data_IF_364290261860
#
_entry.id   IF_364290261860
#
_cell.length_a   1.000
_cell.length_b   1.000
_cell.length_c   1.000
_cell.angle_alpha   90.00
_cell.angle_beta   90.00
_cell.angle_gamma   90.00
#
_symmetry.space_group_name_H-M   'P 1'
#
loop_
_entity.id
_entity.type
_entity.pdbx_description
1 polymer ?
#
# COMPACT_ATOMS: atom_id res chain seq x y z
N UNK A 1 8.64 -34.60 -11.65
CA UNK A 1 9.22 -35.20 -10.12
C UNK A 1 8.35 -34.04 -8.91
N UNK A 2 7.01 -34.01 -8.49
CA UNK A 2 7.09 -33.01 -7.10
C UNK A 2 8.20 -33.20 -6.51
N UNK A 3 9.24 -32.20 -6.17
CA UNK A 3 10.31 -31.96 -4.83
C UNK A 3 9.37 -31.95 -4.10
N UNK A 4 9.35 -32.88 -2.84
CA UNK A 4 8.64 -32.85 -1.53
C UNK A 4 9.41 -31.47 -0.70
N UNK A 5 8.75 -30.13 -0.50
CA UNK A 5 9.27 -28.91 0.06
C UNK A 5 9.40 -29.74 1.81
N UNK A 6 10.94 -29.81 2.32
CA UNK A 6 11.38 -30.34 3.43
C UNK A 6 10.96 -29.83 4.62
N UNK A 7 10.39 -30.11 5.49
CA UNK A 7 9.81 -29.90 6.37
C UNK A 7 10.69 -28.68 6.97
N UNK A 8 11.73 -28.75 6.93
CA UNK A 8 13.34 -27.49 6.91
C UNK A 8 12.85 -26.25 6.07
N UNK A 9 12.52 -26.30 4.79
CA UNK A 9 12.30 -25.40 3.97
C UNK A 9 11.00 -24.36 4.12
N UNK A 10 9.90 -25.47 4.80
CA UNK A 10 8.72 -24.98 5.13
C UNK A 10 8.72 -24.00 6.84
N UNK A 11 9.66 -24.70 7.49
CA UNK A 11 9.41 -23.33 8.49
C UNK A 11 10.32 -22.65 8.21
N UNK A 12 11.60 -22.69 7.41
CA UNK A 12 12.05 -21.05 7.07
C UNK A 12 11.68 -20.28 6.04
N UNK A 13 10.68 -20.67 5.19
CA UNK A 13 9.34 -19.73 4.75
C UNK A 13 8.20 -19.07 5.32
N UNK A 14 8.06 -20.06 6.35
CA UNK A 14 7.12 -19.62 7.54
C UNK A 14 7.72 -18.30 8.40
N UNK A 15 8.72 -18.58 8.92
CA UNK A 15 9.35 -17.33 9.64
C UNK A 15 9.87 -16.57 9.06
N UNK A 16 10.13 -16.06 7.50
CA UNK A 16 10.60 -15.28 6.55
C UNK A 16 8.83 -14.45 6.58
N UNK A 17 7.80 -15.07 6.74
CA UNK A 17 6.45 -14.16 6.17
C UNK A 17 6.51 -13.72 7.83
N UNK A 18 6.67 -14.70 8.41
CA UNK A 18 6.52 -13.54 10.24
C UNK A 18 6.96 -12.43 10.41
N UNK A 19 8.57 -12.34 10.01
CA UNK A 19 9.38 -11.18 10.18
C UNK A 19 8.53 -10.32 8.65
N UNK A 20 8.17 -10.57 7.62
CA UNK A 20 7.42 -9.96 6.55
C UNK A 20 6.51 -8.89 7.24
N UNK A 21 5.72 -9.93 7.99
CA UNK A 21 4.18 -9.69 8.47
C UNK A 21 4.42 -8.90 9.47
N UNK A 22 5.20 -8.77 10.73
CA UNK A 22 5.59 -7.84 11.93
C UNK A 22 5.93 -6.44 11.28
N UNK A 23 6.99 -6.52 10.09
CA UNK A 23 7.41 -5.12 9.45
C UNK A 23 6.08 -4.50 8.90
N UNK A 24 4.92 -4.84 8.30
CA UNK A 24 3.76 -4.89 8.55
C UNK A 24 2.74 -4.51 9.41
N UNK A 25 2.95 -4.75 10.31
CA UNK A 25 2.50 -4.35 11.68
C UNK A 25 3.00 -3.24 12.20
N UNK A 26 3.87 -3.05 12.12
CA UNK A 26 4.83 -1.93 12.64
C UNK A 26 4.82 -0.46 11.19
N UNK A 27 4.60 -0.88 10.43
CA UNK A 27 3.66 0.55 9.81
C UNK A 27 2.35 0.40 9.63
N UNK A 28 1.84 0.07 10.49
CA UNK A 28 0.27 0.12 10.81
C UNK A 28 0.12 0.61 12.41
N UNK A 29 1.27 0.09 12.63
CA UNK A 29 1.27 1.57 14.29
C UNK A 29 1.81 2.49 13.76
N UNK A 30 2.82 2.68 13.21
CA UNK A 30 3.41 3.99 12.80
C UNK A 30 2.00 5.10 12.44
N UNK A 31 1.71 4.83 11.24
CA UNK A 31 0.48 5.31 10.65
C UNK A 31 -0.75 5.80 11.63
N UNK A 32 -0.77 4.79 12.48
CA UNK A 32 -2.05 4.91 13.60
C UNK A 32 -1.68 5.84 14.90
N UNK A 33 -0.81 6.07 15.41
CA UNK A 33 0.32 6.23 16.27
C UNK A 33 -0.38 8.17 16.64
N UNK A 34 -0.62 8.86 15.67
CA UNK A 34 -0.74 10.37 15.60
C UNK A 34 -2.45 10.44 16.56
N UNK A 35 -3.14 9.18 15.51
CA UNK A 35 -4.52 9.31 16.16
C UNK A 35 -4.63 9.82 18.25
N UNK A 36 -4.28 8.88 18.65
CA UNK A 36 -4.36 8.96 20.04
C UNK A 36 -3.63 10.06 20.83
N UNK A 37 -2.49 10.27 19.92
CA UNK A 37 -1.26 11.67 20.26
C UNK A 37 -1.89 13.28 19.87
N UNK A 38 -2.32 13.19 19.42
CA UNK A 38 -2.95 14.55 18.95
C UNK A 38 -4.27 15.55 19.61
N UNK A 39 -4.58 14.67 19.90
CA UNK A 39 -5.94 15.08 21.13
C UNK A 39 -4.99 15.89 22.18
N UNK A 40 -3.94 14.91 23.07
CA UNK A 40 -3.11 15.45 24.08
C UNK A 40 -2.21 16.69 23.32
N UNK A 41 -1.68 16.75 22.45
CA UNK A 41 -0.54 17.68 22.30
C UNK A 41 -1.54 19.08 21.50
N UNK A 42 -3.07 19.28 21.53
CA UNK A 42 -3.72 20.13 21.27
C UNK A 42 -4.30 20.50 22.79
N UNK A 43 -4.36 19.90 23.48
CA UNK A 43 -4.44 20.28 25.24
C UNK A 43 -4.37 21.23 25.90
N UNK A 44 -4.30 22.39 26.29
CA UNK A 44 -3.46 22.99 27.61
C UNK A 44 -2.95 22.84 28.18
N UNK A 45 -3.39 21.44 28.74
CA UNK A 45 -2.44 20.98 29.72
C UNK A 45 -0.95 19.80 29.30
N UNK A 46 -0.71 19.77 27.67
CA UNK A 46 0.02 19.23 27.21
C UNK A 46 1.62 19.31 28.33
N UNK A 47 2.90 18.82 28.04
CA UNK A 47 3.61 18.40 28.20
C UNK A 47 4.92 19.48 27.42
N UNK A 48 4.33 19.93 26.34
CA UNK A 48 5.05 20.92 25.40
C UNK A 48 4.76 22.31 26.11
N UNK A 49 5.70 23.62 25.71
CA UNK A 49 5.45 24.92 25.64
C UNK A 49 4.60 25.38 25.68
N UNK A 50 3.96 25.37 24.37
CA UNK A 50 3.00 25.69 24.04
C UNK A 50 1.87 24.62 23.41
N UNK A 51 0.62 24.80 22.99
CA UNK A 51 -0.33 23.95 22.54
C UNK A 51 0.30 23.66 21.00
N UNK A 52 0.25 22.51 20.44
CA UNK A 52 0.30 22.54 18.50
C UNK A 52 -0.92 23.31 18.24
N UNK A 53 -0.22 23.98 16.78
CA UNK A 53 -1.28 24.61 15.69
C UNK A 53 -1.65 23.27 15.20
N UNK A 54 -2.78 23.60 14.43
CA UNK A 54 -3.64 22.65 13.39
C UNK A 54 -2.50 22.77 12.11
N UNK A 55 -1.90 23.51 12.02
CA UNK A 55 -0.71 23.52 11.23
C UNK A 55 0.39 22.34 11.64
N UNK A 56 1.31 22.35 12.73
CA UNK A 56 1.72 21.10 13.44
C UNK A 56 1.25 20.07 13.14
N UNK A 57 0.42 19.85 13.92
CA UNK A 57 -0.56 18.65 13.90
C UNK A 57 -0.54 17.64 12.83
N UNK A 58 -1.69 18.91 11.08
CA UNK A 58 -1.38 18.30 10.33
C UNK A 58 0.25 18.30 9.43
N UNK A 59 1.09 18.54 10.19
CA UNK A 59 2.24 18.10 9.60
C UNK A 59 3.30 16.53 10.47
N UNK A 60 2.73 16.65 11.30
CA UNK A 60 2.96 15.89 12.30
C UNK A 60 2.36 13.85 11.93
N UNK A 61 0.46 14.50 11.59
CA UNK A 61 -0.03 13.66 11.07
C UNK A 61 0.72 12.91 9.33
N UNK A 62 1.01 13.92 8.75
CA UNK A 62 1.66 13.75 7.34
C UNK A 62 3.24 13.22 7.42
N UNK A 63 3.71 13.47 8.14
CA UNK A 63 5.06 13.05 8.19
C UNK A 63 5.93 11.95 8.04
N UNK A 64 4.68 10.90 8.61
CA UNK A 64 4.67 9.53 8.05
C UNK A 64 4.82 8.96 6.51
N UNK A 65 4.43 9.43 6.16
CA UNK A 65 3.80 9.37 4.46
C UNK A 65 4.77 9.88 3.19
N UNK A 66 5.13 11.46 4.12
CA UNK A 66 6.76 12.03 3.36
C UNK A 66 7.73 10.99 3.64
N UNK A 67 7.92 10.54 4.54
CA UNK A 67 9.36 9.33 4.73
C UNK A 67 8.47 8.06 3.83
N UNK A 68 7.60 7.79 3.64
CA UNK A 68 7.09 6.60 3.05
C UNK A 68 7.71 7.30 1.56
N UNK A 69 6.98 8.14 1.31
CA UNK A 69 7.35 8.71 -0.36
C UNK A 69 9.01 8.90 -0.78
N UNK A 70 9.64 9.51 0.33
CA UNK A 70 11.25 9.93 0.05
C UNK A 70 11.73 8.20 -0.61
N UNK A 71 11.64 7.14 0.77
CA UNK A 71 11.88 5.93 0.51
C UNK A 71 11.61 5.15 -0.76
N UNK A 72 10.32 5.52 -0.87
CA UNK A 72 9.68 4.37 -2.31
C UNK A 72 10.33 4.27 -3.39
N UNK A 73 11.23 5.59 -3.93
CA UNK A 73 11.83 5.03 -5.11
C UNK A 73 13.17 4.31 -4.94
N UNK A 74 13.99 4.64 -3.72
CA UNK A 74 14.69 3.63 -3.52
C UNK A 74 15.02 2.32 -3.37
N UNK A 75 13.45 2.04 -2.43
CA UNK A 75 13.07 0.66 -2.36
C UNK A 75 12.89 0.07 -3.60
N UNK A 76 12.63 0.45 -4.66
CA UNK A 76 12.14 -0.01 -6.74
C UNK A 76 13.70 -0.35 -6.65
N UNK A 77 14.55 0.81 -6.46
CA UNK A 77 16.30 0.38 -6.84
C UNK A 77 16.62 -0.59 -6.30
N UNK A 78 16.26 -0.55 -5.27
CA UNK A 78 17.70 -1.47 -4.26
C UNK A 78 16.44 -3.08 -4.67
N UNK A 79 15.28 -3.18 -4.97
CA UNK A 79 15.08 -4.32 -5.31
C UNK A 79 15.69 -4.72 -6.99
N UNK A 80 15.71 -3.77 -7.70
CA UNK A 80 16.17 -4.09 -8.34
C UNK A 80 17.43 -4.73 -9.16
N UNK A 81 18.32 -4.07 -7.88
CA UNK A 81 19.88 -4.11 -7.68
C UNK A 81 20.17 -5.34 -6.57
N UNK A 82 19.45 -5.65 -5.61
CA UNK A 82 20.03 -6.63 -4.85
C UNK A 82 19.19 -7.79 -4.91
N UNK A 83 18.19 -7.80 -5.48
CA UNK A 83 17.00 -8.89 -5.58
C UNK A 83 16.23 -8.78 -4.57
N UNK A 84 14.91 -9.29 -4.10
CA UNK A 84 13.91 -9.09 -3.30
C UNK A 84 14.32 -9.85 -1.47
N UNK A 85 14.99 -10.85 -1.91
CA UNK A 85 15.10 -11.11 -0.52
C UNK A 85 15.92 -10.34 0.12
N UNK A 86 17.34 -9.67 -0.11
CA UNK A 86 18.32 -9.15 0.23
C UNK A 86 17.99 -7.52 0.43
N UNK A 87 17.41 -7.03 -0.35
CA UNK A 87 16.35 -5.88 -0.42
C UNK A 87 15.72 -5.66 1.03
N UNK A 88 14.78 -6.85 0.94
CA UNK A 88 13.91 -6.98 2.29
C UNK A 88 14.69 -6.96 3.33
N UNK A 89 15.74 -7.87 3.73
CA UNK A 89 16.61 -8.10 4.72
C UNK A 89 17.34 -6.73 4.90
N UNK A 90 18.03 -5.76 3.64
CA UNK A 90 18.94 -4.77 3.87
C UNK A 90 17.72 -3.70 4.39
N UNK A 91 16.77 -3.50 4.06
CA UNK A 91 15.53 -2.38 4.41
C UNK A 91 14.85 -3.36 6.05
N UNK A 92 14.76 -4.30 6.35
CA UNK A 92 14.65 -4.83 7.50
C UNK A 92 15.58 -4.80 8.83
N UNK A 93 16.85 -4.60 8.04
CA UNK A 93 18.38 -4.35 8.92
C UNK A 93 17.93 -3.56 9.91
N UNK A 94 17.58 -1.86 9.88
CA UNK A 94 17.50 -1.12 10.84
C UNK A 94 16.72 -1.39 11.72
N UNK A 95 15.72 -2.92 11.65
CA UNK A 95 14.80 -2.56 12.66
C UNK A 95 14.66 -3.78 13.38
N UNK A 96 15.84 -4.63 12.84
CA UNK A 96 16.35 -6.08 14.05
C UNK A 96 18.00 -6.08 14.21
N UNK A 97 18.05 -5.91 14.63
CA UNK A 97 19.77 -5.65 15.42
C UNK A 97 20.34 -6.72 14.77
N UNK A 98 21.06 -6.99 13.57
CA UNK A 98 21.32 -7.72 12.35
C UNK A 98 22.34 -8.58 13.24
N UNK A 99 23.58 -7.63 13.47
CA UNK A 99 24.68 -8.26 14.13
C UNK A 99 24.26 -9.73 15.38
N UNK A 100 22.94 -9.56 16.28
CA UNK A 100 22.73 -9.95 16.93
C UNK A 100 21.88 -11.07 16.73
N UNK A 101 21.17 -10.98 15.99
CA UNK A 101 20.19 -12.27 15.59
C UNK A 101 21.42 -13.03 14.32
N UNK A 102 21.55 -12.73 13.54
CA UNK A 102 23.09 -13.66 13.17
C UNK A 102 24.13 -14.23 13.98
N UNK A 103 23.81 -13.78 14.73
CA UNK A 103 25.03 -14.77 15.86
C UNK A 103 24.53 -15.33 16.27
N UNK A 104 22.87 -15.03 17.27
CA UNK A 104 22.07 -15.99 17.54
C UNK A 104 21.59 -17.10 17.21
N UNK A 105 21.07 -17.05 15.47
CA UNK A 105 20.54 -18.01 15.04
C UNK A 105 21.87 -18.91 14.85
N UNK A 106 23.08 -18.69 14.77
CA UNK A 106 23.89 -19.22 14.09
C UNK A 106 25.21 -19.77 15.27
N UNK A 107 25.00 -19.18 16.69
CA UNK A 107 25.63 -19.46 17.70
C UNK A 107 27.51 -19.16 17.15
N UNK A 108 27.86 -18.05 16.05
CA UNK A 108 29.07 -17.76 16.01
C UNK A 108 29.28 -16.12 16.60
N UNK A 109 30.44 -16.00 17.29
CA UNK A 109 31.02 -14.80 17.39
C UNK A 109 31.25 -13.67 16.07
N UNK A 110 30.76 -12.34 16.64
CA UNK A 110 30.85 -11.51 15.87
C UNK A 110 32.40 -11.66 15.45
N UNK A 111 32.84 -11.15 13.61
CA UNK A 111 34.04 -10.63 13.32
C UNK A 111 35.04 -11.91 12.56
N UNK A 112 34.40 -13.00 12.46
CA UNK A 112 35.28 -14.06 11.73
C UNK A 112 35.48 -13.69 10.49
N UNK A 113 36.86 -13.73 9.76
CA UNK A 113 37.15 -14.13 7.94
C UNK A 113 35.56 -14.56 7.20
N UNK A 114 35.16 -15.59 7.94
CA UNK A 114 33.91 -16.34 7.14
C UNK A 114 32.73 -15.90 6.67
N UNK A 115 32.78 -14.29 7.02
CA UNK A 115 31.29 -13.34 6.93
C UNK A 115 31.81 -12.81 5.63
N UNK A 116 33.46 -12.61 5.39
CA UNK A 116 33.99 -11.64 4.38
C UNK A 116 33.41 -12.69 3.05
N UNK A 117 33.76 -13.78 3.01
CA UNK A 117 34.16 -14.79 2.03
C UNK A 117 32.68 -15.21 1.62
N UNK A 118 31.17 -15.29 2.40
CA UNK A 118 30.03 -15.58 2.94
C UNK A 118 29.50 -14.20 1.79
N UNK A 119 30.13 -12.57 1.94
CA UNK A 119 29.56 -11.52 1.65
C UNK A 119 30.01 -11.69 -0.18
N UNK A 120 31.25 -12.26 -0.11
CA UNK A 120 31.90 -12.11 -1.47
C UNK A 120 31.17 -13.43 -2.55
N UNK A 121 30.62 -14.20 -1.77
CA UNK A 121 29.65 -15.57 -2.47
C UNK A 121 28.08 -15.17 -2.69
N UNK A 122 27.94 -14.01 -2.02
CA UNK A 122 26.58 -13.53 -2.40
C UNK A 122 26.42 -12.35 -3.04
N UNK A 123 27.56 -11.44 -3.74
CA UNK A 123 27.88 -10.40 -4.66
C UNK A 123 28.28 -11.38 -5.82
N UNK A 124 28.72 -12.53 -5.74
CA UNK A 124 28.90 -13.70 -7.02
C UNK A 124 27.04 -14.06 -7.68
N UNK A 125 26.58 -14.22 -6.56
CA UNK A 125 25.31 -14.73 -6.79
C UNK A 125 24.24 -13.14 -7.38
N UNK A 126 24.85 -12.09 -7.27
CA UNK A 126 24.07 -10.68 -7.67
C UNK A 126 24.24 -10.32 -8.95
N UNK A 127 25.65 -10.72 -9.67
CA UNK A 127 26.11 -10.62 -10.85
C UNK A 127 26.69 -11.55 -12.17
N UNK A 128 25.60 -12.34 -12.56
CA UNK A 128 26.52 -13.62 -13.24
C UNK A 128 27.74 -13.51 -13.91
N UNK A 129 27.22 -11.96 -14.40
CA UNK A 129 28.28 -11.72 -16.03
C UNK A 129 29.85 -11.55 -15.46
N UNK A 130 30.52 -11.35 -14.57
CA UNK A 130 31.76 -11.63 -14.07
C UNK A 130 32.39 -12.76 -13.99
N UNK A 131 31.80 -13.95 -14.41
CA UNK A 131 32.76 -14.90 -13.97
C UNK A 131 32.47 -15.85 -15.14
N UNK A 132 32.93 -15.94 -16.19
CA UNK A 132 33.23 -16.73 -17.48
C UNK A 132 34.49 -17.40 -16.88
N UNK A 133 34.51 -18.44 -15.80
CA UNK A 133 35.68 -19.08 -15.08
C UNK A 133 35.16 -19.96 -14.12
N UNK A 134 35.00 -21.34 -15.10
CA UNK A 134 35.35 -22.52 -14.24
C UNK A 134 33.71 -23.44 -13.52
N UNK A 135 32.96 -23.97 -14.65
CA UNK A 135 32.36 -24.96 -14.22
C UNK A 135 32.02 -26.20 -15.41
N UNK A 136 32.77 -27.39 -14.99
CA UNK A 136 32.88 -28.55 -16.09
C UNK A 136 31.33 -28.83 -16.65
N UNK A 137 31.48 -28.76 -17.97
CA UNK A 137 30.10 -29.09 -18.54
C UNK A 137 29.68 -30.41 -19.03
N UNK A 138 28.97 -31.41 -18.02
CA UNK A 138 28.15 -32.29 -18.92
C UNK A 138 26.76 -32.65 -18.34
N UNK A 139 26.03 -32.17 -18.82
CA UNK A 139 24.62 -32.83 -19.01
C UNK A 139 23.90 -31.89 -19.97
N UNK A 140 23.30 -32.95 -20.91
CA UNK A 140 22.67 -32.32 -22.39
C UNK A 140 21.25 -31.84 -21.59
N UNK A 141 20.85 -32.25 -20.66
CA UNK A 141 19.74 -31.80 -20.20
C UNK A 141 19.39 -30.50 -19.69
N UNK A 142 20.54 -30.16 -18.87
CA UNK A 142 20.69 -28.62 -18.68
C UNK A 142 21.16 -27.34 -19.91
N UNK A 143 21.60 -27.82 -21.05
CA UNK A 143 21.53 -27.26 -22.16
C UNK A 143 20.05 -27.10 -22.70
N UNK A 144 18.93 -28.03 -22.97
CA UNK A 144 17.97 -27.83 -23.11
C UNK A 144 16.37 -27.09 -22.45
N UNK A 145 16.91 -27.06 -21.35
CA UNK A 145 16.61 -26.27 -20.46
C UNK A 145 16.85 -25.05 -20.44
N UNK A 146 18.27 -24.96 -20.65
CA UNK A 146 18.75 -23.41 -21.00
C UNK A 146 17.75 -23.00 -22.35
N UNK A 147 18.25 -23.55 -22.90
CA UNK A 147 17.61 -23.27 -24.64
C UNK A 147 16.32 -22.80 -24.64
N UNK A 148 15.63 -23.30 -23.76
CA UNK A 148 14.22 -23.24 -23.65
C UNK A 148 13.71 -21.81 -22.97
N UNK A 149 14.61 -21.94 -21.60
CA UNK A 149 14.71 -20.36 -20.89
C UNK A 149 15.35 -19.20 -21.60
N UNK A 150 16.27 -19.71 -22.67
CA UNK A 150 17.14 -18.60 -23.15
C UNK A 150 16.15 -17.80 -24.26
N UNK A 151 15.44 -19.07 -24.74
CA UNK A 151 14.17 -18.48 -26.06
C UNK A 151 12.91 -17.32 -25.27
N UNK A 152 12.72 -17.56 -23.90
CA UNK A 152 11.77 -16.58 -23.53
C UNK A 152 12.59 -15.88 -22.90
N UNK A 153 13.69 -15.34 -22.82
CA UNK A 153 14.42 -14.44 -21.74
C UNK A 153 15.02 -13.34 -23.04
N UNK A 154 15.18 -14.18 -24.41
CA UNK A 154 16.48 -13.26 -25.23
C UNK A 154 15.29 -11.82 -25.71
N UNK A 155 14.75 -11.20 -25.06
CA UNK A 155 14.10 -9.55 -25.51
C UNK A 155 15.03 -8.70 -24.54
N UNK A 156 15.87 -8.41 -26.08
CA UNK A 156 17.19 -7.13 -25.42
C UNK A 156 16.54 -6.37 -24.08
N UNK A 157 17.51 -5.66 -23.40
CA UNK A 157 17.59 -4.80 -22.32
C UNK A 157 16.94 -4.11 -22.62
N UNK A 158 16.16 -3.08 -23.19
CA UNK A 158 15.42 -1.89 -23.35
C UNK A 158 15.00 -1.73 -21.99
N UNK A 159 15.98 -0.33 -21.38
CA UNK A 159 15.28 -0.03 -20.53
C UNK A 159 13.92 0.44 -20.04
N UNK A 160 13.35 -0.52 -19.21
CA UNK A 160 11.92 -0.43 -19.07
C UNK A 160 11.50 0.62 -18.87
N UNK A 161 12.03 2.31 -19.35
CA UNK A 161 11.64 3.23 -18.72
C UNK A 161 11.06 3.74 -20.63
N UNK A 162 11.96 3.29 -21.34
CA UNK A 162 11.90 3.37 -22.61
C UNK A 162 11.03 2.53 -23.02
N UNK A 163 10.69 1.37 -22.98
CA UNK A 163 9.56 0.34 -23.06
C UNK A 163 8.23 1.29 -22.68
N UNK A 164 8.15 1.71 -21.52
CA UNK A 164 6.53 2.38 -20.83
C UNK A 164 6.60 3.43 -21.95
N UNK A 165 8.03 4.54 -22.69
CA UNK A 165 7.10 5.27 -22.96
C UNK A 165 6.91 5.23 -24.79
N UNK A 166 7.31 3.93 -25.28
CA UNK A 166 6.65 3.35 -26.01
C UNK A 166 5.60 2.72 -26.31
N UNK A 167 5.02 2.25 -25.68
CA UNK A 167 3.85 1.34 -25.45
C UNK A 167 2.68 2.31 -24.48
N UNK A 168 2.04 2.80 -25.58
CA UNK A 168 0.63 3.44 -25.64
C UNK A 168 -0.25 2.30 -24.91
N UNK A 169 -0.81 1.20 -24.80
CA UNK A 169 -1.15 0.49 -23.90
C UNK A 169 -0.83 0.40 -22.11
N UNK A 170 0.45 0.46 -22.40
CA UNK A 170 1.17 0.14 -20.99
C UNK A 170 1.03 1.93 -20.12
N UNK A 171 0.73 2.57 -20.86
CA UNK A 171 0.79 4.35 -20.49
C UNK A 171 -0.67 4.71 -20.33
N UNK A 172 -1.72 3.75 -20.51
CA UNK A 172 -2.97 3.88 -20.66
C UNK A 172 -3.36 3.14 -19.55
N UNK A 173 -2.87 1.87 -18.92
CA UNK A 173 -2.60 0.74 -17.78
C UNK A 173 -2.18 1.90 -16.75
N UNK A 174 -1.08 2.49 -16.91
CA UNK A 174 -0.66 3.49 -15.37
C UNK A 174 -1.67 4.38 -15.10
N UNK A 175 -1.68 5.38 -16.28
CA UNK A 175 -2.80 6.44 -16.31
C UNK A 175 -4.19 5.80 -15.35
N UNK A 176 -4.44 5.15 -15.95
CA UNK A 176 -5.73 4.73 -14.94
C UNK A 176 -5.58 4.27 -13.69
N UNK A 177 -4.47 3.69 -13.34
CA UNK A 177 -4.43 2.89 -11.96
C UNK A 177 -3.64 4.77 -10.91
N UNK A 178 -3.03 5.26 -11.58
CA UNK A 178 -2.67 6.82 -10.76
C UNK A 178 -4.02 7.52 -10.31
N UNK A 179 -4.92 7.43 -11.40
CA UNK A 179 -5.94 8.43 -11.46
C UNK A 179 -7.05 8.12 -10.08
N UNK A 180 -7.09 6.41 -10.53
CA UNK A 180 -7.90 5.53 -9.39
C UNK A 180 -7.31 5.73 -8.10
N UNK A 181 -6.26 5.48 -8.25
CA UNK A 181 -5.43 5.42 -6.62
C UNK A 181 -5.65 6.76 -5.98
N UNK A 182 -5.46 8.10 -7.06
CA UNK A 182 -5.91 9.33 -6.28
C UNK A 182 -6.81 9.40 -5.84
N UNK A 183 -7.95 9.20 -6.57
CA UNK A 183 -9.51 9.33 -6.28
C UNK A 183 -9.85 8.79 -4.79
N UNK A 184 -9.22 7.49 -4.78
CA UNK A 184 -9.89 6.60 -3.71
C UNK A 184 -8.74 7.49 -1.88
N UNK A 185 -8.06 7.57 -2.56
CA UNK A 185 -6.83 7.94 -1.08
C UNK A 185 -8.10 9.59 -0.74
N UNK A 186 -8.19 10.48 -1.96
CA UNK A 186 -8.99 11.53 -2.04
C UNK A 186 -10.74 11.14 -1.26
N UNK A 187 -11.41 9.82 -1.18
CA UNK A 187 -12.42 9.52 -0.39
C UNK A 187 -12.29 9.81 1.15
N UNK A 188 -10.98 10.25 1.40
CA UNK A 188 -11.10 10.59 3.09
C UNK A 188 -10.81 9.43 4.05
N UNK A 189 -10.48 8.20 3.41
CA UNK A 189 -10.17 7.11 4.79
C UNK A 189 -9.01 7.44 5.17
N UNK A 190 -8.01 7.98 4.83
CA UNK A 190 -6.74 7.81 5.71
C UNK A 190 -7.16 8.98 6.49
N UNK A 191 -7.79 10.25 6.39
CA UNK A 191 -8.01 11.54 7.10
C UNK A 191 -8.87 10.73 8.30
N UNK A 192 -9.99 9.53 8.16
CA UNK A 192 -10.42 9.08 9.09
C UNK A 192 -9.55 8.18 9.96
N UNK A 193 -8.31 7.08 9.39
CA UNK A 193 -7.33 6.68 10.43
C UNK A 193 -6.36 7.47 11.54
N UNK A 194 -5.78 8.58 10.64
CA UNK A 194 -5.25 9.54 11.14
C UNK A 194 -5.55 10.32 12.60
N UNK A 195 -6.97 10.92 12.14
CA UNK A 195 -7.89 12.10 12.88
C UNK A 195 -8.99 11.25 13.32
N UNK A 196 -9.15 10.27 13.47
CA UNK A 196 -10.48 9.14 14.37
C UNK A 196 -10.67 9.92 15.93
N UNK A 197 -9.88 9.80 16.48
CA UNK A 197 -10.44 10.35 18.26
C UNK A 197 -10.59 11.74 17.88
N UNK A 198 -9.75 12.97 17.49
CA UNK A 198 -10.38 14.05 16.98
C UNK A 198 -12.04 14.49 16.46
N UNK A 199 -12.13 13.32 15.33
CA UNK A 199 -13.36 13.71 14.83
C UNK A 199 -14.60 13.13 15.22
N UNK A 200 -14.36 11.80 16.35
CA UNK A 200 -14.99 11.63 17.35
C UNK A 200 -15.32 12.27 18.49
N UNK A 201 -14.25 13.07 18.80
CA UNK A 201 -14.88 14.22 20.11
C UNK A 201 -15.61 15.47 19.69
N UNK A 202 -15.55 15.78 18.13
CA UNK A 202 -16.32 16.41 17.69
C UNK A 202 -17.80 15.96 17.19
N UNK A 203 -17.52 14.89 16.56
CA UNK A 203 -18.84 14.14 15.69
C UNK A 203 -19.62 13.90 16.96
N UNK A 204 -19.26 13.03 18.04
CA UNK A 204 -19.83 12.20 19.39
C UNK A 204 -19.87 12.72 20.46
N UNK A 205 -20.25 13.81 20.83
CA UNK A 205 -19.31 14.83 22.16
C UNK A 205 -20.08 13.08 23.82
N UNK A 206 -21.47 12.49 23.24
CA UNK A 206 -22.15 11.82 23.94
C UNK A 206 -21.13 10.53 24.18
N UNK A 207 -20.14 10.29 23.59
CA UNK A 207 -19.09 8.67 23.81
C UNK A 207 -17.25 9.05 23.96
N UNK A 208 -16.98 8.20 24.90
CA UNK A 208 -15.29 8.37 24.72
C UNK A 208 -15.41 7.89 23.32
N UNK A 209 -14.22 9.38 22.92
CA UNK A 209 -13.49 8.74 21.29
C UNK A 209 -12.72 7.67 21.23
N UNK A 210 -11.72 7.64 22.36
CA UNK A 210 -10.99 6.62 22.11
C UNK A 210 -11.86 5.14 22.16
N UNK A 211 -12.69 5.38 22.85
CA UNK A 211 -13.47 3.91 22.66
C UNK A 211 -14.14 3.97 20.86
N UNK A 212 -14.81 4.93 20.54
CA UNK A 212 -14.99 4.61 18.91
C UNK A 212 -13.80 4.67 18.23
N UNK A 213 -12.42 5.46 18.38
CA UNK A 213 -11.55 4.95 17.88
C UNK A 213 -10.93 3.59 17.66
N UNK A 214 -10.96 2.80 18.66
CA UNK A 214 -10.26 1.51 18.87
C UNK A 214 -12.07 0.24 18.37
N UNK A 215 -12.37 0.41 18.17
CA UNK A 215 -13.60 0.22 17.52
C UNK A 215 -13.90 0.08 16.39
N UNK A 216 -13.24 1.75 15.39
CA UNK A 216 -13.38 1.53 13.90
C UNK A 216 -11.76 0.43 13.39
N UNK A 217 -11.03 0.54 14.60
CA UNK A 217 -9.92 -0.43 14.20
C UNK A 217 -10.19 -1.55 14.20
N UNK A 218 -11.38 -2.44 14.69
CA UNK A 218 -11.65 -3.46 15.12
C UNK A 218 -12.79 -3.69 13.77
N UNK A 219 -13.12 -2.33 13.07
CA UNK A 219 -14.20 -2.77 12.08
C UNK A 219 -13.17 -2.74 10.85
N UNK A 220 -12.17 -1.70 10.46
CA UNK A 220 -11.16 -2.09 9.53
C UNK A 220 -10.65 -3.86 9.20
N UNK A 221 -10.49 -4.68 10.64
CA UNK A 221 -10.08 -5.60 11.02
C UNK A 221 -11.14 -6.39 10.35
N UNK A 222 -11.65 -6.32 10.81
CA UNK A 222 -13.09 -7.48 10.59
C UNK A 222 -13.55 -7.08 8.52
N UNK A 223 -13.92 -6.07 8.29
CA UNK A 223 -13.90 -5.76 7.00
C UNK A 223 -12.75 -5.87 6.49
N UNK A 224 -11.67 -6.20 6.68
CA UNK A 224 -10.60 -6.47 6.16
C UNK A 224 -10.05 -7.95 5.90
N UNK A 225 -10.64 -8.75 6.80
CA UNK A 225 -11.18 -10.32 6.85
C UNK A 225 -12.30 -10.65 5.52
N UNK A 226 -13.42 -10.02 5.98
CA UNK A 226 -14.57 -10.16 4.37
C UNK A 226 -14.13 -9.61 3.25
N UNK A 227 -13.65 -8.65 3.10
CA UNK A 227 -12.25 -8.59 1.78
C UNK A 227 -11.71 -9.58 0.98
N UNK A 228 -11.06 -10.78 1.71
CA UNK A 228 -10.65 -11.65 1.26
C UNK A 228 -11.50 -12.72 0.74
N UNK A 229 -13.02 -13.05 1.07
CA UNK A 229 -13.94 -13.68 0.55
C UNK A 229 -14.51 -13.09 -0.56
N UNK A 230 -14.69 -11.83 -1.13
CA UNK A 230 -15.81 -11.07 -1.80
C UNK A 230 -15.03 -11.04 -2.90
N UNK A 231 -13.48 -10.40 -2.50
CA UNK A 231 -13.04 -9.55 -3.78
C UNK A 231 -12.85 -11.01 -4.56
N UNK A 232 -12.70 -12.32 -4.73
CA UNK A 232 -12.65 -13.35 -5.91
C UNK A 232 -13.90 -13.92 -6.35
N UNK A 233 -15.03 -13.41 -5.52
CA UNK A 233 -16.13 -13.73 -6.25
C UNK A 233 -16.88 -12.65 -6.85
N UNK A 234 -16.94 -11.91 -6.57
CA UNK A 234 -17.52 -10.57 -7.49
C UNK A 234 -16.57 -9.74 -8.63
N UNK A 235 -15.80 -9.90 -8.57
CA UNK A 235 -15.04 -9.40 -9.95
C UNK A 235 -14.47 -7.78 -9.35
N UNK A 236 -13.27 -7.49 -9.69
CA UNK A 236 -12.98 -6.18 -9.72
C UNK A 236 -13.33 -4.83 -9.77
N UNK A 237 -14.33 -4.97 -11.10
CA UNK A 237 -14.74 -3.59 -11.11
C UNK A 237 -16.06 -3.36 -10.97
N UNK A 238 -17.16 -4.26 -10.88
CA UNK A 238 -18.04 -4.26 -9.99
C UNK A 238 -18.20 -3.78 -8.17
N UNK A 239 -17.14 -4.68 -7.68
CA UNK A 239 -16.92 -4.30 -6.34
C UNK A 239 -16.69 -3.32 -6.43
N UNK A 240 -15.28 -2.50 -6.73
CA UNK A 240 -15.03 -0.99 -6.66
C UNK A 240 -16.43 -0.09 -6.82
N UNK A 241 -17.02 -0.02 -7.78
CA UNK A 241 -18.41 0.66 -7.90
C UNK A 241 -19.03 0.62 -6.83
N UNK A 242 -19.51 -0.31 -6.29
CA UNK A 242 -20.74 -0.64 -5.31
C UNK A 242 -19.88 0.11 -4.62
N UNK A 243 -18.56 -0.48 -3.84
CA UNK A 243 -18.09 0.28 -2.50
C UNK A 243 -18.12 1.66 -2.40
N UNK A 244 -17.67 2.22 -3.50
CA UNK A 244 -17.27 3.56 -4.24
C UNK A 244 -18.33 4.20 -3.59
N UNK A 245 -19.87 4.16 -4.41
CA UNK A 245 -20.98 4.59 -4.48
C UNK A 245 -21.38 4.29 -3.10
N UNK A 246 -21.56 3.73 -2.31
CA UNK A 246 -21.96 3.36 -0.78
C UNK A 246 -21.43 4.19 -0.03
N UNK A 247 -19.70 4.21 -0.10
CA UNK A 247 -19.18 5.31 0.37
C UNK A 247 -19.18 6.70 0.07
N UNK A 248 -19.30 6.92 -0.98
CA UNK A 248 -20.09 8.53 -1.31
C UNK A 248 -20.96 8.90 -0.61
N UNK A 249 -22.23 7.99 -0.30
CA UNK A 249 -23.63 7.97 0.23
C UNK A 249 -23.35 8.48 1.17
N UNK A 250 -22.55 7.67 2.15
CA UNK A 250 -22.22 7.67 3.29
C UNK A 250 -21.16 8.85 4.03
N UNK A 251 -20.77 9.37 2.57
CA UNK A 251 -19.58 10.63 3.03
C UNK A 251 -20.85 11.81 2.95
N UNK A 252 -21.54 11.90 2.12
CA UNK A 252 -22.64 12.66 2.30
C UNK A 252 -23.68 12.92 3.04
N UNK A 253 -23.92 11.99 3.94
CA UNK A 253 -24.86 11.73 4.99
C UNK A 253 -24.22 12.21 5.91
N UNK A 254 -22.77 11.88 6.11
CA UNK A 254 -21.53 12.20 7.21
C UNK A 254 -22.09 13.92 7.30
N UNK A 255 -21.42 14.77 6.24
CA UNK A 255 -21.30 15.88 6.10
C UNK A 255 -22.72 16.93 6.47
N UNK A 256 -23.95 16.51 5.79
CA UNK A 256 -25.47 16.64 6.27
C UNK A 256 -25.41 16.71 7.44
N UNK A 257 -25.06 15.44 8.45
CA UNK A 257 -25.22 15.14 10.10
C UNK A 257 -24.71 16.19 10.14
N UNK A 258 -23.51 16.38 9.93
CA UNK A 258 -22.41 17.49 10.67
C UNK A 258 -23.11 18.60 10.86
N UNK A 259 -23.39 19.34 9.35
CA UNK A 259 -24.12 20.65 9.51
C UNK A 259 -25.24 20.82 9.86
N UNK A 260 -26.41 19.86 10.00
CA UNK A 260 -27.58 19.95 10.08
C UNK A 260 -28.33 19.33 11.05
N UNK A 261 -27.26 18.70 11.83
CA UNK A 261 -27.47 18.02 13.46
C UNK A 261 -29.09 16.89 13.28
N UNK A 262 -29.36 16.68 12.29
CA UNK A 262 -30.92 15.97 12.04
C UNK A 262 -31.15 14.69 12.64
N UNK A 263 -29.87 13.82 13.54
CA UNK A 263 -30.45 12.85 13.86
C UNK A 263 -29.40 13.05 15.10
N UNK A 264 -29.61 11.81 15.99
CA UNK A 264 -29.19 11.76 17.08
C UNK A 264 -27.46 11.22 16.62
N UNK A 265 -26.53 11.46 17.67
CA UNK A 265 -25.44 11.25 17.53
C UNK A 265 -24.76 9.98 17.52
N UNK A 266 -25.39 8.80 18.16
CA UNK A 266 -25.50 7.40 17.50
C UNK A 266 -25.08 7.31 15.61
N UNK A 267 -26.60 7.77 15.65
CA UNK A 267 -26.63 7.87 13.77
C UNK A 267 -25.29 8.25 13.20
N UNK A 268 -24.38 9.19 13.43
CA UNK A 268 -23.10 9.41 13.07
C UNK A 268 -21.95 8.44 13.11
N UNK A 269 -22.08 7.94 14.28
CA UNK A 269 -21.10 6.80 14.55
C UNK A 269 -21.52 5.47 13.27
N UNK A 270 -23.00 5.59 13.25
CA UNK A 270 -23.12 4.31 12.60
C UNK A 270 -22.97 4.61 10.87
N UNK A 271 -22.88 6.02 10.72
CA UNK A 271 -22.22 6.24 9.76
C UNK A 271 -20.79 5.92 9.40
N UNK A 272 -19.89 6.49 10.06
CA UNK A 272 -18.82 6.32 10.08
C UNK A 272 -18.10 5.14 10.30
N UNK A 273 -18.85 4.04 10.88
CA UNK A 273 -18.61 2.71 10.53
C UNK A 273 -19.13 2.30 9.46
N UNK A 274 -20.32 2.36 9.05
CA UNK A 274 -20.68 1.72 7.72
C UNK A 274 -19.86 2.22 6.17
N UNK A 275 -19.07 3.51 6.59
CA UNK A 275 -18.85 4.04 5.49
C UNK A 275 -16.87 3.25 5.50
N UNK A 276 -16.25 3.10 6.51
CA UNK A 276 -15.13 2.71 6.99
C UNK A 276 -15.06 0.91 6.28
N UNK A 277 -16.05 0.17 6.81
CA UNK A 277 -16.60 -0.93 6.46
C UNK A 277 -16.72 -1.44 4.94
N UNK A 278 -17.41 -0.76 4.34
CA UNK A 278 -17.56 -0.65 2.94
C UNK A 278 -16.54 -0.40 2.36
N UNK A 279 -15.54 0.64 2.90
CA UNK A 279 -14.40 1.20 2.11
C UNK A 279 -13.25 0.00 1.84
N UNK A 280 -13.07 -0.75 3.03
CA UNK A 280 -12.39 -1.51 3.12
C UNK A 280 -12.52 -3.25 2.59
N UNK A 281 -14.17 -3.38 2.42
CA UNK A 281 -14.26 -4.43 1.29
C UNK A 281 -13.82 -4.58 0.24
N UNK A 282 -13.60 -3.25 -0.49
CA UNK A 282 -13.42 -3.15 -2.05
C UNK A 282 -12.16 -2.09 -2.38
N UNK A 283 -12.90 -0.50 -2.12
CA UNK A 283 -12.00 0.46 -2.22
C UNK A 283 -10.86 0.75 -1.97
N UNK A 284 -10.70 -0.20 -0.76
CA UNK A 284 -8.87 -0.18 0.08
C UNK A 284 -8.22 -0.93 -1.07
N UNK A 285 -8.34 -2.40 -1.32
CA UNK A 285 -7.55 -3.32 -1.69
C UNK A 285 -7.77 -3.49 -3.52
N UNK A 286 -8.50 -3.35 -3.99
CA UNK A 286 -8.63 -3.81 -5.66
C UNK A 286 -7.56 -2.26 -6.10
N UNK A 287 -7.36 -1.17 -6.19
CA UNK A 287 -6.61 -0.52 -6.65
C UNK A 287 -5.10 -1.11 -6.80
N UNK A 288 -4.73 -1.58 -5.54
CA UNK A 288 -3.48 -2.56 -4.91
C UNK A 288 -3.36 -3.95 -6.25
N UNK A 289 -4.78 -4.29 -6.18
CA UNK A 289 -5.10 -5.74 -7.30
C UNK A 289 -4.89 -5.26 -8.79
N UNK A 290 -5.26 -3.98 -8.88
CA UNK A 290 -5.10 -3.82 -10.21
C UNK A 290 -4.29 -3.36 -10.60
N UNK A 291 -3.50 -2.69 -9.75
CA UNK A 291 -1.67 -2.29 -9.91
C UNK A 291 -1.23 -3.63 -10.82
N UNK A 292 -0.91 -4.72 -9.78
CA UNK A 292 -0.54 -6.10 -9.67
C UNK A 292 -1.24 -6.85 -11.33
N UNK A 293 -2.34 -6.68 -11.57
CA UNK A 293 -3.13 -7.30 -12.81
C UNK A 293 -2.24 -6.25 -13.89
N UNK A 294 -2.78 -5.09 -14.14
CA UNK A 294 -2.65 -3.97 -15.13
C UNK A 294 -1.49 -3.63 -15.60
N UNK A 295 -0.15 -4.36 -14.96
CA UNK A 295 0.75 -3.88 -15.64
C UNK A 295 1.41 -4.93 -15.97
N UNK A 296 2.35 -5.04 -17.22
CA UNK A 296 3.12 -5.95 -18.25
C UNK A 296 4.40 -6.03 -17.00
N UNK A 297 5.00 -7.12 -17.37
CA UNK A 297 5.98 -7.95 -16.39
C UNK A 297 7.15 -7.21 -16.61
N UNK A 298 7.13 -6.86 -17.49
CA UNK A 298 8.64 -6.13 -17.92
C UNK A 298 8.77 -4.74 -17.71
N UNK A 299 7.52 -4.28 -17.14
CA UNK A 299 7.47 -2.53 -16.52
C UNK A 299 6.68 -2.69 -15.27
N UNK A 300 6.83 -3.72 -14.82
CA UNK A 300 5.62 -3.75 -14.13
C UNK A 300 6.43 -3.02 -11.77
N UNK A 301 7.68 -3.53 -12.19
CA UNK A 301 8.31 -2.40 -10.87
C UNK A 301 8.60 -1.35 -11.29
N UNK A 302 8.66 -0.54 -11.84
CA UNK A 302 9.00 0.76 -12.64
C UNK A 302 8.05 1.45 -12.32
N UNK A 303 6.59 0.72 -13.15
CA UNK A 303 5.03 1.13 -13.04
C UNK A 303 4.66 1.33 -11.46
N UNK A 304 4.66 0.20 -11.04
CA UNK A 304 4.22 -0.12 -9.29
C UNK A 304 5.58 1.08 -8.60
N UNK A 305 6.28 1.73 -8.82
CA UNK A 305 7.21 2.29 -7.45
C UNK A 305 6.55 3.43 -8.35
N UNK A 306 6.10 4.10 -9.55
CA UNK A 306 6.17 5.20 -9.80
C UNK A 306 4.01 5.62 -9.12
N UNK A 307 3.31 4.62 -9.09
CA UNK A 307 1.94 4.33 -8.45
C UNK A 307 2.94 4.47 -6.95
N UNK A 308 3.52 3.79 -6.09
CA UNK A 308 3.40 4.08 -4.41
C UNK A 308 4.13 5.53 -4.13
N UNK A 309 4.82 5.72 -5.02
CA UNK A 309 5.11 7.72 -4.55
C UNK A 309 4.02 8.26 -5.29
N UNK A 310 3.15 8.27 -6.19
CA UNK A 310 2.12 9.11 -6.31
C UNK A 310 1.08 8.92 -5.12
N UNK A 311 0.80 7.66 -4.70
CA UNK A 311 0.15 7.18 -3.41
C UNK A 311 0.69 8.06 -1.99
N UNK A 312 1.90 7.83 -1.58
CA UNK A 312 2.35 8.64 -0.95
C UNK A 312 2.20 9.80 -0.62
N UNK A 313 2.56 10.80 -1.90
CA UNK A 313 2.28 12.21 -2.39
C UNK A 313 0.81 12.83 -1.90
N UNK A 314 -0.08 12.14 -2.68
CA UNK A 314 -1.51 12.51 -2.26
C UNK A 314 -1.58 12.08 -1.05
N UNK A 315 -1.42 11.02 -0.13
CA UNK A 315 -1.63 10.74 1.02
C UNK A 315 -1.11 12.21 2.39
N UNK A 316 0.00 12.38 1.76
CA UNK A 316 1.11 13.84 2.55
C UNK A 316 -0.10 14.88 2.20
N UNK A 317 -0.35 14.98 0.92
CA UNK A 317 -1.16 16.30 0.47
C UNK A 317 -2.05 16.29 1.57
N UNK A 318 -3.00 15.11 1.05
CA UNK A 318 -4.35 15.39 2.01
C UNK A 318 -3.95 15.12 3.60
N UNK A 319 -3.33 14.79 4.24
CA UNK A 319 -3.50 14.86 5.56
C UNK A 319 -2.87 16.17 6.07
N UNK A 320 -2.20 16.93 5.26
CA UNK A 320 -1.19 18.33 5.35
C UNK A 320 -2.32 19.03 4.95
N UNK A 321 -3.52 19.13 4.24
CA UNK A 321 -4.18 20.51 3.54
C UNK A 321 -5.61 20.27 4.81
N UNK A 322 -5.70 18.74 5.42
CA UNK A 322 -6.73 17.97 6.17
C UNK A 322 -7.61 19.61 7.15
N UNK A 323 -6.27 19.70 8.32
CA UNK A 323 -7.13 20.24 9.62
C UNK A 323 -7.30 21.67 9.18
N UNK A 324 -6.34 22.56 8.66
CA UNK A 324 -6.49 23.88 7.59
C UNK A 324 -8.01 24.00 7.02
N UNK A 325 -8.11 22.93 6.11
CA UNK A 325 -9.14 23.26 5.37
C UNK A 325 -10.66 22.92 6.35
N UNK A 326 -10.49 21.93 7.45
CA UNK A 326 -11.90 21.72 8.11
C UNK A 326 -12.09 23.35 9.16
N UNK A 327 -10.18 23.96 9.81
CA UNK A 327 -10.72 25.20 10.31
C UNK A 327 -11.34 25.89 9.41
N UNK A 328 -11.09 26.16 8.31
CA UNK A 328 -11.39 27.14 7.43
C UNK A 328 -13.06 27.09 7.01
N UNK A 329 -13.24 26.26 6.39
CA UNK A 329 -14.83 25.63 5.66
C UNK A 329 -15.58 25.08 6.67
N UNK A 330 -14.85 24.33 7.60
CA UNK A 330 -16.12 23.57 8.95
C UNK A 330 -15.87 21.98 7.95
N UNK A 331 -15.86 20.80 9.07
CA UNK A 331 -15.85 19.31 8.90
C UNK A 331 -16.73 18.99 7.88
N UNK A 332 -18.09 19.42 8.04
CA UNK A 332 -19.40 18.99 6.98
C UNK A 332 -18.97 19.46 5.54
N UNK A 333 -18.73 20.31 5.08
CA UNK A 333 -17.85 21.18 3.75
C UNK A 333 -17.07 20.16 3.20
N UNK A 334 -15.90 19.44 4.04
CA UNK A 334 -14.61 18.64 3.64
C UNK A 334 -15.29 17.21 3.46
N UNK A 335 -16.25 16.71 4.15
CA UNK A 335 -16.81 15.48 3.85
C UNK A 335 -17.80 15.26 2.42
N UNK A 336 -18.61 16.46 2.51
CA UNK A 336 -18.83 16.72 0.69
C UNK A 336 -17.94 16.77 -0.14
N UNK A 337 -16.87 17.47 0.36
CA UNK A 337 -15.57 17.05 -1.19
C UNK A 337 -15.34 15.72 -1.15
N UNK A 338 -14.88 14.86 0.17
CA UNK A 338 -15.00 13.71 -0.20
C UNK A 338 -16.17 12.99 -1.00
N UNK A 339 -17.39 13.12 -0.90
CA UNK A 339 -18.39 12.29 -1.27
C UNK A 339 -18.77 12.78 -2.75
N UNK A 340 -17.65 13.89 -3.13
CA UNK A 340 -17.60 14.47 -4.54
C UNK A 340 -16.59 13.43 -4.99
N UNK A 341 -15.39 13.46 -4.64
CA UNK A 341 -14.31 12.57 -5.22
C UNK A 341 -14.94 11.05 -4.83
N UNK A 342 -15.81 10.53 -4.60
CA UNK A 342 -16.42 9.22 -4.60
C UNK A 342 -16.99 9.03 -5.57
N UNK A 343 -17.88 9.83 -6.24
CA UNK A 343 -18.91 9.45 -7.06
C UNK A 343 -18.18 10.16 -8.62
N UNK A 344 -17.12 11.07 -8.26
CA UNK A 344 -16.51 10.71 -10.04
C UNK A 344 -15.34 9.47 -10.06
N UNK A 345 -15.07 8.75 -8.48
CA UNK A 345 -14.44 7.75 -8.67
C UNK A 345 -15.36 6.54 -8.95
N UNK A 346 -16.65 6.52 -9.13
CA UNK A 346 -17.59 5.60 -9.36
C UNK A 346 -17.52 5.79 -11.46
N UNK A 347 -17.70 7.24 -11.71
CA UNK A 347 -17.77 7.41 -12.78
C UNK A 347 -16.72 6.98 -13.46
N UNK A 348 -15.62 7.15 -12.92
CA UNK A 348 -14.61 6.90 -13.36
C UNK A 348 -14.06 5.56 -13.57
N UNK A 349 -14.25 4.66 -12.61
CA UNK A 349 -14.24 3.44 -12.62
C UNK A 349 -15.61 2.79 -13.67
N UNK A 350 -16.73 3.23 -13.52
CA UNK A 350 -17.58 2.78 -14.76
C UNK A 350 -17.07 3.11 -15.93
N UNK A 351 -16.59 4.18 -16.56
CA UNK A 351 -15.64 4.24 -17.61
C UNK A 351 -14.62 3.34 -18.49
N UNK A 352 -14.00 3.81 -17.67
CA UNK A 352 -12.19 3.16 -17.98
C UNK A 352 -11.63 2.40 -17.46
N UNK A 353 -12.63 1.59 -16.23
CA UNK A 353 -11.74 0.80 -15.69
C UNK A 353 -12.54 -1.01 -16.28
N UNK A 354 -11.38 -2.13 -16.93
CA UNK A 354 -11.75 -3.03 -17.24
C UNK A 354 -12.09 -4.26 -16.48
N UNK A 355 -13.04 -5.02 -16.61
CA UNK A 355 -13.06 -6.21 -15.40
C UNK A 355 -11.47 -6.78 -16.13
N UNK A 356 -11.13 -7.59 -15.18
CA UNK A 356 -10.16 -8.37 -14.65
C UNK A 356 -9.56 -9.77 -14.41
N UNK A 357 -10.74 -9.82 -13.93
CA UNK A 357 -10.78 -11.16 -13.33
C UNK A 357 -11.07 -12.44 -14.62
N UNK A 358 -10.42 -13.18 -14.27
CA UNK A 358 -9.72 -14.63 -15.44
C UNK A 358 -9.26 -14.28 -16.09
N UNK A 359 -8.63 -12.72 -16.66
CA UNK A 359 -7.89 -12.71 -17.75
C UNK A 359 -6.65 -12.31 -17.94
N UNK A 360 -6.02 -13.13 -18.81
CA UNK A 360 -4.15 -12.89 -19.41
C UNK A 360 -4.21 -11.52 -19.22
N UNK A 361 -2.80 -11.15 -18.44
CA UNK A 361 -1.81 -9.94 -18.37
C UNK A 361 -2.42 -9.04 -20.19
N UNK A 362 -2.08 -10.24 -21.49
CA UNK A 362 -2.21 -9.44 -22.72
C UNK A 362 -2.80 -9.36 -23.18
N UNK A 363 -4.53 -10.51 -22.46
CA UNK A 363 -5.90 -10.21 -22.98
C UNK A 363 -6.20 -8.57 -22.31
N UNK A 364 -5.78 -7.98 -21.26
CA UNK A 364 -6.04 -6.75 -20.44
C UNK A 364 -5.63 -5.90 -21.59
N UNK A 365 -4.31 -5.82 -22.14
CA UNK A 365 -3.42 -4.94 -22.51
C UNK A 365 -4.33 -4.84 -24.27
N UNK A 366 -4.97 -5.73 -24.54
CA UNK A 366 -5.78 -5.86 -26.13
C UNK A 366 -7.36 -4.78 -25.21
N UNK A 367 -7.28 -4.81 -24.52
CA UNK A 367 -8.61 -3.90 -23.96
C UNK A 367 -8.12 -2.51 -23.81
N UNK A 368 -6.83 -2.08 -23.43
CA UNK A 368 -6.08 -0.80 -23.18
C UNK A 368 -5.94 0.29 -25.00
N UNK A 369 -6.02 -1.15 -26.03
CA UNK A 369 -5.20 -0.39 -26.94
C UNK A 369 -6.74 -0.57 -28.11
N UNK A 370 -7.68 -1.31 -27.68
CA UNK A 370 -9.13 -1.05 -28.16
C UNK A 370 -10.08 0.46 -27.93
N UNK A 371 -9.95 1.47 -28.31
CA UNK A 371 -10.41 2.61 -28.65
C UNK A 371 -11.94 2.58 -28.33
N UNK A 372 -12.07 2.56 -26.74
CA UNK A 372 -13.81 3.17 -26.63
C UNK A 372 -13.91 4.31 -27.16
#
# INVERSE_FOLDING_TARGET
MDKKVTTAELITQSLAMLCISLLACQTGYICAWPSYTTSNFESNSTLLDRPMSAWEISLLGSLPNFGALLASPFCGLAFNILGRKYATIFFGLPYVEAEKSIAFYKRLKIGSKDIAFEIDKIRLQINPSSEKTYLPVDTEEAKDLAKHEEQQVEQKPTSSWKFLMKSKSSQRALATVLIIMTLIILMGCVVLQVYAEPLFKEAVPSMPPNQCAILLAVDFLIASLVCVFIIDKFGRKPLLIVTAAISGVCMFLLGLQLQTHFAPHWFTVLIIYTYSFVYMLGCAAIPFVLSAELFLPEVRSLCNSITMVCLWSVNFVTLLVFKPLAEWLGLGIVFYCFSMFSFVGVLFGYAYIPETKGLSVDAIQLLFLKKK
#
